data_IF_723207129311
#
_entry.id   IF_723207129311
#
_cell.length_a   1.000
_cell.length_b   1.000
_cell.length_c   1.000
_cell.angle_alpha   90.00
_cell.angle_beta   90.00
_cell.angle_gamma   90.00
#
_symmetry.space_group_name_H-M   'P 1'
#
loop_
_entity.id
_entity.type
_entity.pdbx_description
1 polymer ?
#
# COMPACT_ATOMS: atom_id res chain seq x y z
N UNK A 1 -22.93 -4.71 -35.64
CA UNK A 1 -22.89 -6.48 -35.67
C UNK A 1 -21.27 -6.81 -35.47
N UNK A 2 -20.75 -5.95 -34.20
CA UNK A 2 -19.28 -6.50 -34.35
C UNK A 2 -19.02 -7.88 -33.16
N UNK A 3 -18.27 -8.34 -33.66
CA UNK A 3 -17.80 -9.76 -33.09
C UNK A 3 -17.19 -9.30 -31.84
N UNK A 4 -17.40 -9.73 -30.76
CA UNK A 4 -16.33 -9.82 -29.43
C UNK A 4 -15.39 -10.82 -29.17
N UNK A 5 -13.99 -11.12 -29.79
CA UNK A 5 -13.09 -11.46 -29.72
C UNK A 5 -12.23 -11.33 -28.54
N UNK A 6 -13.10 -11.91 -26.93
CA UNK A 6 -12.26 -12.74 -26.22
C UNK A 6 -11.97 -14.00 -26.02
N UNK A 7 -10.64 -14.00 -26.51
CA UNK A 7 -10.45 -15.58 -26.12
C UNK A 7 -10.18 -16.33 -24.61
N UNK A 8 -11.60 -16.76 -24.55
CA UNK A 8 -11.54 -17.20 -23.05
C UNK A 8 -10.42 -18.28 -23.02
N UNK A 9 -9.16 -18.34 -21.47
CA UNK A 9 -8.83 -19.54 -21.65
C UNK A 9 -9.37 -20.77 -20.98
N UNK A 10 -9.40 -21.89 -22.10
CA UNK A 10 -10.05 -23.09 -21.68
C UNK A 10 -8.98 -23.94 -21.02
N UNK A 11 -9.08 -24.23 -19.64
CA UNK A 11 -8.54 -24.76 -19.11
C UNK A 11 -9.25 -26.25 -18.95
N UNK A 12 -8.40 -27.41 -19.25
CA UNK A 12 -8.65 -28.48 -19.63
C UNK A 12 -9.47 -29.23 -18.12
N UNK A 13 -10.87 -29.97 -17.98
CA UNK A 13 -10.79 -30.40 -16.42
C UNK A 13 -10.03 -31.45 -16.06
N UNK A 14 -9.19 -31.74 -16.83
CA UNK A 14 -8.41 -32.99 -15.48
C UNK A 14 -7.12 -32.42 -14.70
N UNK A 15 -6.67 -30.76 -15.67
CA UNK A 15 -6.18 -30.07 -14.32
C UNK A 15 -6.87 -29.43 -13.13
N UNK A 16 -7.74 -29.34 -12.74
CA UNK A 16 -8.21 -29.13 -11.66
C UNK A 16 -8.94 -30.17 -11.28
N UNK A 17 -8.96 -31.34 -11.38
CA UNK A 17 -9.08 -32.41 -10.50
C UNK A 17 -7.62 -32.86 -10.05
N UNK A 18 -6.22 -32.62 -10.92
CA UNK A 18 -5.45 -32.71 -9.84
C UNK A 18 -4.91 -31.92 -8.83
N UNK A 19 -5.19 -30.33 -9.32
CA UNK A 19 -4.81 -29.35 -8.17
C UNK A 19 -5.90 -29.94 -6.87
N UNK A 20 -6.72 -30.12 -6.85
CA UNK A 20 -8.14 -30.12 -6.05
C UNK A 20 -7.90 -31.32 -4.87
N UNK A 21 -6.91 -32.62 -5.83
CA UNK A 21 -6.63 -33.81 -4.74
C UNK A 21 -4.77 -33.54 -4.43
N UNK A 22 -4.06 -32.40 -5.34
CA UNK A 22 -3.17 -32.25 -4.45
C UNK A 22 -3.41 -31.81 -3.43
N UNK A 23 -3.93 -30.71 -3.41
CA UNK A 23 -4.12 -29.19 -2.41
C UNK A 23 -5.13 -30.27 -1.34
N UNK A 24 -6.19 -31.60 -1.39
CA UNK A 24 -6.07 -32.54 -0.29
C UNK A 24 -5.65 -32.78 0.49
N UNK A 25 -4.25 -33.44 -0.71
CA UNK A 25 -2.93 -33.91 -0.18
C UNK A 25 -2.02 -33.54 1.31
N UNK A 26 -1.72 -32.31 0.59
CA UNK A 26 -0.90 -31.04 1.51
C UNK A 26 -1.88 -30.88 2.44
N UNK A 27 -3.23 -30.52 2.43
CA UNK A 27 -4.09 -30.34 3.90
C UNK A 27 -4.15 -31.48 4.75
N UNK A 28 -3.90 -32.59 4.00
CA UNK A 28 -3.78 -33.54 5.30
C UNK A 28 -2.43 -33.74 5.81
N UNK A 29 -1.39 -33.54 4.80
CA UNK A 29 0.14 -33.50 5.61
C UNK A 29 0.38 -31.97 6.60
N UNK A 30 -0.25 -31.56 6.49
CA UNK A 30 0.24 -30.42 7.25
C UNK A 30 -0.88 -30.27 8.48
N UNK A 31 -2.05 -31.12 8.73
CA UNK A 31 -2.95 -31.23 9.55
C UNK A 31 -2.03 -32.27 11.13
N UNK A 32 -1.19 -33.78 9.78
CA UNK A 32 -0.58 -34.42 10.66
C UNK A 32 0.71 -33.81 11.21
N UNK A 33 1.30 -33.34 10.20
CA UNK A 33 2.79 -32.49 10.93
C UNK A 33 1.96 -31.41 12.25
N UNK A 34 1.29 -31.13 12.08
CA UNK A 34 0.43 -30.18 13.09
C UNK A 34 0.18 -30.70 14.83
N UNK A 35 -0.35 -32.44 14.44
CA UNK A 35 -0.90 -32.95 15.51
C UNK A 35 0.62 -33.93 15.76
N UNK A 36 1.42 -33.84 15.23
CA UNK A 36 2.29 -34.34 15.66
C UNK A 36 3.54 -33.59 16.30
N UNK A 37 3.14 -32.58 15.76
CA UNK A 37 3.92 -30.57 16.88
C UNK A 37 3.30 -30.65 18.04
N UNK A 38 2.24 -31.14 17.98
CA UNK A 38 0.97 -30.63 19.69
C UNK A 38 1.16 -31.47 20.63
N UNK A 39 1.42 -33.16 20.01
CA UNK A 39 2.24 -34.24 20.70
C UNK A 39 3.65 -34.09 20.90
N UNK A 40 4.28 -33.76 20.62
CA UNK A 40 5.56 -33.11 20.95
C UNK A 40 5.72 -31.73 21.88
N UNK A 41 4.47 -31.11 21.91
CA UNK A 41 4.79 -29.74 22.82
C UNK A 41 4.07 -29.88 23.79
N UNK A 42 3.08 -31.18 24.30
CA UNK A 42 3.10 -31.51 25.63
C UNK A 42 3.95 -32.06 26.65
N UNK A 43 5.19 -32.15 26.60
CA UNK A 43 6.41 -33.08 27.34
C UNK A 43 7.37 -32.01 27.22
N UNK A 44 7.31 -30.80 26.80
CA UNK A 44 8.59 -29.67 26.77
C UNK A 44 8.97 -28.55 27.44
N UNK A 45 9.47 -28.40 28.60
CA UNK A 45 9.60 -27.56 29.14
C UNK A 45 10.23 -26.38 28.66
N UNK A 46 9.33 -25.03 28.83
CA UNK A 46 9.62 -24.00 28.37
C UNK A 46 10.15 -23.27 27.93
N UNK A 47 11.04 -23.35 28.82
CA UNK A 47 13.02 -22.59 28.70
C UNK A 47 13.94 -23.50 28.24
N UNK A 48 14.02 -24.58 27.05
CA UNK A 48 15.15 -25.18 26.41
C UNK A 48 15.12 -24.06 25.02
N UNK A 49 16.22 -23.09 25.36
CA UNK A 49 16.94 -22.41 24.24
C UNK A 49 17.64 -23.52 23.33
N UNK A 50 17.11 -23.47 21.96
CA UNK A 50 17.86 -24.49 21.18
C UNK A 50 19.34 -23.23 21.13
N UNK A 51 20.70 -24.07 21.60
CA UNK A 51 22.08 -23.40 21.58
C UNK A 51 22.10 -23.55 19.38
N UNK A 52 22.04 -21.84 19.03
CA UNK A 52 22.32 -21.99 17.75
C UNK A 52 24.00 -22.26 17.38
N UNK A 53 24.23 -22.89 16.40
CA UNK A 53 26.05 -23.33 15.86
C UNK A 53 26.27 -21.68 15.40
N UNK A 54 27.40 -20.93 15.90
CA UNK A 54 28.03 -19.75 15.87
C UNK A 54 28.21 -19.87 13.95
N UNK A 55 27.42 -19.25 13.02
CA UNK A 55 28.10 -18.93 11.85
C UNK A 55 29.03 -17.58 12.48
N UNK A 56 30.54 -17.87 11.78
CA UNK A 56 31.29 -16.64 11.84
C UNK A 56 31.08 -16.19 10.26
N UNK A 57 30.77 -14.81 10.94
CA UNK A 57 30.80 -13.29 10.07
C UNK A 57 31.27 -12.39 10.53
N UNK A 58 31.98 -11.54 10.38
CA UNK A 58 33.12 -10.03 11.38
C UNK A 58 32.03 -9.48 9.96
N UNK A 59 30.74 -8.59 10.84
CA UNK A 59 30.37 -7.27 10.14
C UNK A 59 30.15 -6.57 11.53
N UNK A 60 30.51 -5.44 11.73
CA UNK A 60 29.99 -3.92 12.75
C UNK A 60 28.57 -4.10 12.50
N UNK A 61 27.81 -4.44 13.01
CA UNK A 61 26.16 -3.62 13.41
C UNK A 61 26.38 -3.60 14.68
N UNK A 62 26.65 -2.44 15.04
CA UNK A 62 26.25 -1.90 16.14
C UNK A 62 24.78 -0.64 15.81
N UNK A 63 23.86 -1.63 16.30
CA UNK A 63 22.24 -0.30 17.14
C UNK A 63 21.48 -2.04 17.44
N UNK A 64 21.61 -1.92 18.62
CA UNK A 64 20.32 -2.91 19.38
C UNK A 64 18.96 -2.02 19.10
N UNK A 65 18.23 -2.73 18.62
CA UNK A 65 17.00 -2.68 18.35
C UNK A 65 16.33 -3.32 18.85
N UNK A 66 15.44 -2.97 20.20
CA UNK A 66 14.55 -3.84 20.93
C UNK A 66 13.54 -4.02 20.27
N UNK A 67 13.21 -5.39 19.22
CA UNK A 67 11.75 -6.01 18.73
C UNK A 67 10.66 -5.96 19.46
N UNK A 68 10.13 -4.90 20.08
CA UNK A 68 8.96 -5.07 21.05
C UNK A 68 8.07 -5.39 19.64
N UNK A 69 7.66 -6.79 19.95
CA UNK A 69 6.77 -7.48 19.78
C UNK A 69 5.37 -6.97 19.76
N UNK A 70 4.73 -6.32 19.15
CA UNK A 70 3.55 -5.84 19.19
C UNK A 70 2.49 -7.32 18.83
N UNK A 71 1.61 -7.15 20.34
CA UNK A 71 0.75 -8.03 20.07
C UNK A 71 -0.28 -6.96 19.55
N UNK A 72 -1.49 -7.94 18.50
CA UNK A 72 -2.42 -7.66 18.28
C UNK A 72 -3.35 -7.38 19.31
N UNK A 73 -3.58 -6.56 19.32
CA UNK A 73 -4.66 -5.92 20.50
C UNK A 73 -5.79 -6.79 19.79
N UNK A 74 -7.20 -7.45 20.84
CA UNK A 74 -7.93 -7.64 20.25
C UNK A 74 -9.06 -7.23 19.59
N UNK A 75 -9.79 -7.18 18.26
CA UNK A 75 -10.77 -6.43 18.18
C UNK A 75 -11.78 -6.41 19.46
N UNK A 76 -12.13 -5.24 19.60
CA UNK A 76 -13.50 -5.01 20.49
C UNK A 76 -14.53 -5.95 20.23
N UNK A 77 -15.06 -6.62 21.16
CA UNK A 77 -16.58 -7.03 20.92
C UNK A 77 -17.51 -6.09 20.21
N UNK A 78 -17.17 -6.10 18.92
CA UNK A 78 -18.63 -5.02 18.21
C UNK A 78 -19.81 -5.83 18.51
N UNK A 79 -20.61 -4.72 18.94
CA UNK A 79 -22.25 -5.57 19.76
C UNK A 79 -23.13 -5.44 18.11
N UNK A 80 -23.89 -6.30 18.12
CA UNK A 80 -24.65 -6.38 16.86
C UNK A 80 -25.74 -5.37 16.36
N UNK A 81 -25.73 -4.34 17.34
CA UNK A 81 -26.19 -2.51 16.56
C UNK A 81 -25.17 -2.07 15.85
N UNK A 82 -23.83 -1.94 16.67
CA UNK A 82 -22.85 -1.26 15.71
C UNK A 82 -22.61 -2.05 14.07
N UNK A 83 -22.86 -3.84 14.02
CA UNK A 83 -22.64 -4.27 13.35
C UNK A 83 -24.22 -3.98 12.38
N UNK A 84 -25.13 -3.49 12.80
CA UNK A 84 -25.90 -3.05 12.25
C UNK A 84 -26.01 -1.83 11.40
N UNK A 85 -25.31 -0.96 12.22
CA UNK A 85 -25.41 0.46 11.45
C UNK A 85 -23.87 0.16 10.72
N UNK A 86 -23.33 -0.19 11.07
CA UNK A 86 -22.29 -0.36 9.63
C UNK A 86 -22.46 -0.93 8.14
N UNK A 87 -23.49 -1.90 8.33
CA UNK A 87 -24.14 -2.80 7.65
C UNK A 87 -24.86 -1.66 6.62
N UNK A 88 -26.08 -0.98 7.30
CA UNK A 88 -26.76 -0.15 6.22
C UNK A 88 -25.94 1.30 5.92
N UNK A 89 -24.77 1.42 6.78
CA UNK A 89 -24.08 2.54 6.00
C UNK A 89 -23.10 2.56 4.89
N UNK A 90 -22.72 0.88 4.80
CA UNK A 90 -22.10 0.27 3.22
C UNK A 90 -23.32 0.09 2.25
N UNK A 91 -24.41 -0.45 2.68
CA UNK A 91 -25.12 -0.66 1.71
C UNK A 91 -25.87 1.23 1.09
N UNK A 92 -26.09 2.12 2.01
CA UNK A 92 -26.14 3.60 1.61
C UNK A 92 -24.49 3.85 0.80
N UNK A 93 -23.55 3.38 0.94
CA UNK A 93 -22.35 3.62 0.32
C UNK A 93 -22.44 3.01 -1.16
N UNK A 94 -23.21 1.84 -1.19
CA UNK A 94 -22.43 0.87 -2.40
C UNK A 94 -24.31 1.42 -3.39
N UNK A 95 -25.32 1.87 -2.83
CA UNK A 95 -26.02 3.09 -3.49
C UNK A 95 -25.32 3.88 -4.35
N UNK A 96 -24.97 4.66 -3.39
CA UNK A 96 -24.14 5.86 -4.04
C UNK A 96 -22.95 5.85 -5.21
N UNK A 97 -22.35 4.91 -5.14
CA UNK A 97 -21.43 4.34 -6.12
C UNK A 97 -22.17 3.93 -7.37
N UNK A 98 -23.28 2.72 -6.98
CA UNK A 98 -23.97 2.40 -8.17
C UNK A 98 -24.68 3.45 -9.14
N UNK A 99 -25.05 4.51 -8.55
CA UNK A 99 -25.81 5.68 -8.66
C UNK A 99 -24.20 6.44 -9.54
N UNK A 100 -23.13 6.68 -9.05
CA UNK A 100 -22.42 7.52 -9.49
C UNK A 100 -21.70 6.64 -10.73
N UNK A 101 -21.39 5.35 -10.88
CA UNK A 101 -21.44 4.66 -12.15
C UNK A 101 -22.22 4.31 -13.07
N UNK A 102 -23.60 3.92 -13.27
CA UNK A 102 -24.49 4.71 -13.79
C UNK A 102 -24.76 6.21 -14.61
N UNK A 103 -24.71 6.63 -13.81
CA UNK A 103 -24.21 8.38 -13.93
C UNK A 103 -23.23 8.77 -14.83
N UNK A 104 -22.15 7.90 -14.52
CA UNK A 104 -21.02 8.48 -15.72
C UNK A 104 -19.89 9.33 -14.83
N UNK A 105 -19.83 9.23 -13.59
CA UNK A 105 -18.74 9.80 -12.75
C UNK A 105 -19.74 11.53 -12.50
N UNK A 106 -19.24 12.49 -11.48
CA UNK A 106 -19.42 13.77 -10.91
C UNK A 106 -19.44 14.41 -12.36
N UNK A 107 -18.68 14.00 -13.11
CA UNK A 107 -18.55 15.58 -14.77
C UNK A 107 -19.78 15.12 -15.76
N UNK A 108 -20.43 14.36 -15.78
CA UNK A 108 -21.26 14.18 -16.74
C UNK A 108 -22.74 14.76 -17.13
N UNK A 109 -22.68 15.85 -18.23
CA UNK A 109 -23.47 17.21 -18.70
C UNK A 109 -24.61 17.37 -17.57
N UNK A 110 -24.09 18.98 -17.60
CA UNK A 110 -25.08 19.66 -16.88
C UNK A 110 -26.27 19.91 -17.79
N UNK A 111 -26.20 19.40 -19.31
CA UNK A 111 -28.04 19.70 -19.91
C UNK A 111 -29.10 18.74 -19.88
N UNK A 112 -29.39 18.39 -19.05
CA UNK A 112 -30.35 17.69 -19.38
C UNK A 112 -31.11 16.97 -17.78
N UNK A 113 -32.12 17.50 -17.21
CA UNK A 113 -33.06 17.59 -16.69
C UNK A 113 -32.38 17.89 -14.78
N UNK A 114 -32.63 18.83 -14.41
CA UNK A 114 -33.21 19.68 -13.26
C UNK A 114 -32.62 19.25 -12.22
N UNK A 115 -31.98 20.03 -11.55
CA UNK A 115 -31.75 20.62 -9.93
C UNK A 115 -31.84 18.82 -8.77
N UNK A 116 -30.91 17.94 -9.61
CA UNK A 116 -30.95 17.11 -9.15
C UNK A 116 -29.15 17.19 -8.37
N UNK A 117 -29.43 17.82 -7.49
CA UNK A 117 -28.63 17.61 -5.65
C UNK A 117 -26.84 17.11 -6.48
N UNK A 118 -26.32 17.39 -6.85
CA UNK A 118 -24.52 17.01 -7.05
C UNK A 118 -24.04 17.41 -5.15
N UNK A 119 -25.12 18.07 -4.45
CA UNK A 119 -24.49 18.22 -2.98
C UNK A 119 -24.22 16.77 -2.13
N UNK A 120 -25.79 15.79 -2.94
CA UNK A 120 -25.71 14.80 -2.41
C UNK A 120 -24.61 13.66 -2.27
N UNK A 121 -23.70 13.77 -3.20
CA UNK A 121 -22.30 13.29 -3.67
C UNK A 121 -21.06 13.76 -2.50
N UNK A 122 -21.55 14.51 -1.83
CA UNK A 122 -20.46 15.61 -1.46
C UNK A 122 -20.65 15.75 -0.09
N UNK A 123 -19.45 15.54 0.81
CA UNK A 123 -19.49 15.04 2.54
C UNK A 123 -19.92 16.56 2.88
N UNK A 124 -20.99 16.86 3.55
CA UNK A 124 -21.10 18.28 4.23
C UNK A 124 -20.49 17.99 5.54
N UNK A 125 -19.31 18.41 5.73
CA UNK A 125 -18.01 18.92 7.01
C UNK A 125 -19.17 19.49 7.84
N UNK A 126 -20.34 19.94 8.21
CA UNK A 126 -20.61 20.85 8.93
C UNK A 126 -21.56 19.83 9.16
N UNK A 127 -22.46 18.96 8.32
CA UNK A 127 -23.82 18.53 9.22
C UNK A 127 -22.87 16.72 9.72
N UNK A 128 -21.88 16.69 9.42
CA UNK A 128 -20.66 15.49 9.60
C UNK A 128 -20.46 15.62 10.90
N UNK A 129 -20.16 17.18 11.66
CA UNK A 129 -19.21 17.50 12.59
C UNK A 129 -20.80 17.47 14.10
N UNK A 130 -21.27 17.80 13.17
CA UNK A 130 -23.05 17.81 14.12
C UNK A 130 -23.15 16.55 14.54
N UNK A 131 -23.30 15.65 13.76
CA UNK A 131 -23.79 14.29 14.00
C UNK A 131 -22.45 13.62 15.00
N UNK A 132 -21.30 13.66 14.86
CA UNK A 132 -20.35 13.51 15.38
C UNK A 132 -20.65 13.91 17.01
N UNK A 133 -20.95 15.15 17.55
CA UNK A 133 -21.12 15.09 18.83
C UNK A 133 -22.52 15.42 19.11
N UNK A 134 -23.42 13.82 19.30
CA UNK A 134 -24.46 13.44 19.62
C UNK A 134 -24.97 14.01 21.03
N UNK A 135 -24.16 14.40 22.17
CA UNK A 135 -24.42 15.10 23.15
C UNK A 135 -24.44 16.59 23.44
N UNK A 136 -23.95 17.41 22.46
CA UNK A 136 -23.94 18.85 22.70
C UNK A 136 -24.01 20.04 21.54
N UNK A 137 -25.40 19.66 21.15
CA UNK A 137 -26.47 20.53 19.90
C UNK A 137 -26.06 21.83 21.29
N UNK A 138 -25.38 22.70 21.20
CA UNK A 138 -25.06 23.71 21.95
C UNK A 138 -26.23 24.69 21.24
N UNK A 139 -27.19 25.24 21.90
CA UNK A 139 -28.45 25.79 21.01
C UNK A 139 -28.18 27.43 21.39
N UNK A 140 -28.74 28.12 20.54
CA UNK A 140 -28.31 29.50 20.31
C UNK A 140 -29.76 30.05 20.04
N UNK A 141 -29.71 31.47 20.81
CA UNK A 141 -30.73 32.38 20.79
C UNK A 141 -30.72 33.09 19.22
N UNK A 142 -31.34 33.79 18.27
CA UNK A 142 -30.78 34.27 17.25
C UNK A 142 -32.70 34.71 17.03
N UNK A 143 -32.52 36.08 16.53
CA UNK A 143 -33.86 36.93 16.19
C UNK A 143 -33.73 36.67 14.78
N UNK A 144 -35.12 35.92 14.70
CA UNK A 144 -35.44 36.10 13.30
C UNK A 144 -35.96 37.07 12.61
N UNK A 145 -35.98 37.11 11.25
CA UNK A 145 -35.94 38.19 10.43
C UNK A 145 -37.62 39.50 11.07
N UNK A 146 -38.58 38.66 11.26
CA UNK A 146 -39.57 39.42 12.25
C UNK A 146 -39.38 39.57 13.45
N UNK A 147 -38.07 39.93 13.90
CA UNK A 147 -37.60 40.28 15.51
C UNK A 147 -37.82 39.44 16.53
N UNK A 148 -38.62 38.13 16.43
CA UNK A 148 -38.54 36.86 17.14
C UNK A 148 -37.65 36.47 17.55
N UNK A 149 -37.31 36.19 19.03
CA UNK A 149 -35.83 35.33 19.26
C UNK A 149 -36.72 33.94 19.42
N UNK A 150 -35.55 32.97 18.61
CA UNK A 150 -35.97 31.59 18.60
C UNK A 150 -34.63 30.60 19.20
N UNK A 151 -34.74 29.61 19.75
CA UNK A 151 -33.19 28.84 20.28
C UNK A 151 -33.68 27.63 19.35
N UNK A 152 -32.08 27.77 18.54
CA UNK A 152 -31.97 27.18 17.20
C UNK A 152 -30.13 26.73 17.90
N UNK A 153 -30.16 25.44 16.64
CA UNK A 153 -29.04 24.58 16.72
C UNK A 153 -27.71 25.56 16.40
N UNK A 154 -26.39 25.61 16.60
CA UNK A 154 -25.50 26.46 16.00
C UNK A 154 -25.19 25.56 14.27
N UNK A 155 -25.67 24.98 13.63
CA UNK A 155 -25.37 24.55 12.15
C UNK A 155 -26.60 25.39 11.93
N UNK A 156 -27.83 24.96 12.23
CA UNK A 156 -29.33 26.21 11.51
C UNK A 156 -28.84 27.54 11.88
N UNK A 157 -28.09 28.21 12.36
CA UNK A 157 -27.70 29.67 12.82
C UNK A 157 -26.73 29.37 12.02
N UNK A 158 -25.84 28.73 11.94
CA UNK A 158 -24.40 29.07 10.60
C UNK A 158 -25.48 29.39 9.22
N UNK A 159 -26.69 28.53 8.83
CA UNK A 159 -27.13 28.88 7.59
C UNK A 159 -28.33 30.10 7.45
N UNK A 160 -28.95 30.35 8.49
CA UNK A 160 -29.14 31.63 8.02
C UNK A 160 -28.57 32.80 9.04
N UNK A 161 -27.89 32.82 9.57
CA UNK A 161 -26.61 34.28 9.93
C UNK A 161 -24.94 34.32 8.77
N UNK A 162 -25.02 33.29 8.19
CA UNK A 162 -24.07 33.27 6.89
C UNK A 162 -25.40 33.55 5.74
N UNK A 163 -25.12 35.11 5.52
CA UNK A 163 -25.71 35.40 4.31
C UNK A 163 -25.23 34.54 2.65
N UNK A 164 -25.85 34.18 2.21
CA UNK A 164 -25.47 33.15 0.92
C UNK A 164 -24.67 33.71 0.38
N UNK A 165 -22.91 33.85 0.74
CA UNK A 165 -22.35 34.81 0.07
C UNK A 165 -22.81 35.07 -1.27
N UNK A 166 -23.16 35.95 -1.66
CA UNK A 166 -23.24 36.69 -3.36
C UNK A 166 -22.59 35.74 -4.08
N UNK A 167 -22.49 35.18 -4.99
CA UNK A 167 -21.72 34.46 -5.54
C UNK A 167 -20.40 35.00 -6.28
N UNK A 168 -19.24 34.72 -5.81
CA UNK A 168 -18.56 36.06 -5.68
C UNK A 168 -18.20 35.88 -7.20
N UNK A 169 -18.78 37.39 -7.75
CA UNK A 169 -18.71 36.90 -9.26
C UNK A 169 -17.50 38.35 -9.46
N UNK A 170 -16.34 37.92 -10.31
CA UNK A 170 -15.59 38.95 -10.37
C UNK A 170 -15.70 39.72 -11.37
N UNK A 171 -15.36 40.79 -10.99
CA UNK A 171 -16.22 42.28 -12.11
C UNK A 171 -15.29 42.09 -13.49
N UNK A 172 -14.01 41.73 -13.04
CA UNK A 172 -12.85 41.61 -14.11
C UNK A 172 -12.79 40.42 -14.94
N UNK A 173 -13.52 39.38 -14.93
CA UNK A 173 -13.37 38.43 -16.11
C UNK A 173 -12.98 38.76 -17.88
N UNK A 174 -11.96 37.85 -17.63
CA UNK A 174 -11.07 38.54 -19.13
C UNK A 174 -11.91 37.47 -20.00
N UNK A 175 -12.87 37.58 -21.05
CA UNK A 175 -13.08 36.25 -21.68
C UNK A 175 -12.67 36.32 -23.46
N UNK A 176 -12.23 35.29 -23.52
CA UNK A 176 -11.24 35.19 -24.77
C UNK A 176 -10.06 34.04 -25.00
N UNK A 177 -9.66 34.02 -26.41
CA UNK A 177 -7.96 33.18 -26.15
C UNK A 177 -6.85 34.52 -26.05
N UNK A 178 -7.32 35.06 -24.70
CA UNK A 178 -6.31 35.99 -24.16
C UNK A 178 -4.80 35.04 -23.20
N UNK A 179 -3.85 34.97 -23.74
CA UNK A 179 -2.95 34.68 -22.98
C UNK A 179 -2.16 35.44 -22.39
N UNK A 180 -2.11 36.23 -20.79
CA UNK A 180 -1.63 37.08 -20.47
C UNK A 180 0.03 36.75 -20.89
N UNK A 181 0.78 37.59 -21.45
CA UNK A 181 2.14 37.24 -21.50
C UNK A 181 2.78 38.04 -20.17
N UNK A 182 3.24 37.12 -18.99
CA UNK A 182 3.99 37.58 -18.29
C UNK A 182 5.08 38.12 -18.60
N UNK A 183 5.77 39.10 -18.17
CA UNK A 183 6.77 39.65 -18.41
C UNK A 183 7.89 39.61 -17.29
N UNK A 184 8.47 39.60 -17.21
CA UNK A 184 9.55 39.10 -15.76
C UNK A 184 10.08 40.74 -16.13
N UNK A 185 10.54 41.49 -15.33
CA UNK A 185 11.71 42.56 -15.62
C UNK A 185 12.93 41.87 -15.59
N UNK A 186 14.07 42.35 -16.08
CA UNK A 186 15.35 41.41 -16.16
C UNK A 186 15.97 41.82 -14.67
N UNK A 187 15.53 42.53 -13.82
CA UNK A 187 16.35 42.99 -13.01
C UNK A 187 15.81 41.69 -11.77
N UNK A 188 14.46 41.58 -11.68
CA UNK A 188 14.18 40.21 -11.04
C UNK A 188 14.81 39.35 -11.26
N UNK A 189 14.36 38.86 -12.21
CA UNK A 189 15.82 37.59 -13.46
C UNK A 189 16.95 37.59 -12.68
N UNK A 190 17.52 38.74 -12.87
CA UNK A 190 18.96 38.59 -12.20
C UNK A 190 18.96 38.19 -10.55
N UNK A 191 18.06 38.98 -10.12
CA UNK A 191 18.16 38.86 -8.61
C UNK A 191 17.70 37.22 -7.95
N UNK A 192 16.86 36.51 -8.93
CA UNK A 192 16.65 35.17 -8.53
C UNK A 192 17.79 34.12 -9.17
N UNK A 193 18.65 34.92 -10.15
CA UNK A 193 19.78 34.27 -10.43
C UNK A 193 21.10 34.15 -9.70
N UNK A 194 21.03 35.40 -9.19
CA UNK A 194 22.03 35.87 -7.71
C UNK A 194 21.92 35.28 -6.87
N UNK A 195 20.52 35.22 -6.19
CA UNK A 195 20.16 34.64 -5.04
C UNK A 195 20.74 32.64 -5.59
N UNK A 196 22.03 32.66 -5.09
CA UNK A 196 22.02 31.26 -4.67
C UNK A 196 21.19 31.09 -3.34
N UNK A 197 19.77 30.84 -3.45
CA UNK A 197 19.56 29.84 -2.64
C UNK A 197 20.86 28.82 -1.96
N UNK A 198 20.30 28.72 -0.97
CA UNK A 198 21.50 27.44 -0.45
C UNK A 198 21.09 26.54 -1.00
N UNK A 199 21.70 25.70 -1.33
CA UNK A 199 21.20 24.54 -2.46
C UNK A 199 20.55 23.69 -1.91
N UNK A 200 19.16 23.41 -2.05
CA UNK A 200 18.09 22.78 -0.91
C UNK A 200 19.24 21.57 -0.32
N UNK A 201 19.45 21.39 0.62
CA UNK A 201 19.96 20.16 1.43
C UNK A 201 19.65 18.66 0.98
N UNK A 202 21.04 18.32 0.16
CA UNK A 202 19.98 16.99 -1.04
C UNK A 202 18.68 16.41 0.47
N UNK A 203 17.92 16.13 -0.46
CA UNK A 203 17.08 15.25 0.00
C UNK A 203 17.65 14.14 0.65
N UNK A 204 17.40 13.58 2.08
CA UNK A 204 18.00 12.97 3.11
C UNK A 204 16.80 12.30 3.06
N UNK A 205 17.24 10.98 2.78
CA UNK A 205 16.12 9.78 2.69
C UNK A 205 16.43 9.34 3.99
N UNK A 206 17.56 9.40 4.94
CA UNK A 206 17.82 8.73 6.48
C UNK A 206 16.48 9.66 7.58
N UNK A 207 15.86 10.91 6.48
CA UNK A 207 14.91 11.86 7.57
C UNK A 207 13.44 11.29 7.40
N UNK A 208 13.17 10.08 6.50
CA UNK A 208 12.03 9.90 6.34
C UNK A 208 11.90 8.02 7.12
N UNK A 209 10.64 7.90 7.32
CA UNK A 209 10.48 6.72 7.23
C UNK A 209 9.83 5.78 6.20
N UNK A 210 10.28 5.38 5.48
CA UNK A 210 10.28 4.68 3.97
C UNK A 210 10.81 3.78 3.94
N UNK A 211 11.40 3.43 4.79
CA UNK A 211 11.52 1.52 5.05
C UNK A 211 10.60 0.52 5.19
N UNK A 212 9.37 1.04 5.20
CA UNK A 212 8.32 0.53 4.83
C UNK A 212 7.41 0.50 4.07
N UNK A 213 8.22 0.83 2.40
CA UNK A 213 7.92 0.91 1.25
C UNK A 213 8.26 -0.42 0.55
N UNK A 214 7.72 -0.58 -0.37
CA UNK A 214 8.46 -1.78 -1.19
C UNK A 214 9.31 -1.31 -2.00
N UNK A 215 10.60 -1.66 -2.36
CA UNK A 215 11.33 -0.87 -3.20
C UNK A 215 12.21 0.11 -3.21
N UNK A 216 12.31 0.39 -1.47
CA UNK A 216 13.21 1.52 -1.46
C UNK A 216 14.50 1.13 -1.34
N UNK A 217 15.57 1.97 -2.27
CA UNK A 217 17.04 1.96 -2.05
C UNK A 217 17.73 3.18 -1.87
N UNK A 218 18.42 3.58 -0.40
CA UNK A 218 19.16 4.30 -0.48
C UNK A 218 20.00 4.24 -0.86
N UNK A 219 20.76 5.98 -1.54
CA UNK A 219 22.14 5.59 -2.05
C UNK A 219 23.28 6.16 -1.09
N UNK A 220 24.49 5.48 -0.90
CA UNK A 220 25.38 6.27 0.26
C UNK A 220 25.69 7.72 0.06
N UNK A 221 26.17 8.01 1.11
CA UNK A 221 26.80 10.03 0.76
C UNK A 221 28.04 9.52 0.76
N UNK A 222 28.64 8.77 0.15
CA UNK A 222 30.05 8.53 -0.01
C UNK A 222 30.02 8.41 -1.96
N UNK A 223 30.85 9.38 -2.47
CA UNK A 223 30.44 9.26 -3.84
C UNK A 223 30.96 8.29 -4.69
N UNK A 224 32.37 7.69 -4.07
CA UNK A 224 32.48 6.67 -4.45
C UNK A 224 31.93 5.11 -4.31
N UNK A 225 31.12 5.30 -3.30
CA UNK A 225 30.30 4.06 -2.91
C UNK A 225 29.15 3.89 -3.81
N UNK A 226 28.89 5.36 -3.90
CA UNK A 226 27.19 6.12 -4.63
C UNK A 226 27.57 5.52 -6.03
N UNK A 227 28.84 5.72 -6.87
CA UNK A 227 29.02 5.08 -8.30
C UNK A 227 29.15 3.87 -8.24
N UNK A 228 29.32 3.59 -7.23
CA UNK A 228 29.51 1.65 -7.14
C UNK A 228 28.01 0.81 -7.72
N UNK A 229 27.62 1.83 -6.59
CA UNK A 229 26.23 1.37 -6.35
C UNK A 229 24.73 1.53 -7.75
N UNK A 230 25.44 2.89 -8.55
CA UNK A 230 24.87 3.15 -10.04
C UNK A 230 25.47 1.95 -11.09
N UNK A 231 26.78 1.65 -11.00
CA UNK A 231 27.04 0.80 -11.88
C UNK A 231 26.33 -0.47 -11.56
N UNK A 232 26.24 -1.48 -10.35
CA UNK A 232 25.52 -2.33 -9.84
C UNK A 232 23.68 -2.16 -10.32
N UNK A 233 23.64 -1.10 -10.12
CA UNK A 233 22.02 -0.85 -10.86
C UNK A 233 21.52 -1.06 -12.63
N UNK A 234 22.83 -0.73 -12.69
CA UNK A 234 22.82 -0.59 -14.28
C UNK A 234 23.10 -1.49 -14.90
N UNK A 235 23.83 -2.96 -14.01
CA UNK A 235 24.58 -4.44 -14.41
C UNK A 235 22.73 -4.46 -14.29
N UNK A 236 22.43 -4.77 -13.45
CA UNK A 236 20.93 -5.25 -12.91
C UNK A 236 19.93 -4.87 -14.36
N UNK A 237 19.44 -3.70 -14.54
CA UNK A 237 19.17 -3.19 -15.18
C UNK A 237 19.54 -4.22 -16.59
N UNK A 238 20.55 -3.97 -17.54
CA UNK A 238 20.95 -4.33 -18.61
C UNK A 238 20.40 -5.93 -18.63
N UNK A 239 21.08 -6.78 -17.34
CA UNK A 239 20.65 -7.97 -17.15
C UNK A 239 18.74 -8.56 -17.22
N UNK A 240 17.92 -7.33 -16.77
CA UNK A 240 16.66 -7.84 -16.74
C UNK A 240 16.00 -7.30 -18.19
N UNK A 241 16.89 -6.94 -18.85
CA UNK A 241 16.03 -6.23 -19.93
C UNK A 241 16.97 -7.14 -21.55
N UNK A 242 18.22 -7.84 -20.92
CA UNK A 242 18.02 -9.24 -21.41
C UNK A 242 17.29 -10.35 -21.02
N UNK A 243 16.83 -10.36 -20.11
CA UNK A 243 15.73 -11.78 -19.57
C UNK A 243 14.50 -11.27 -20.43
N UNK A 244 14.04 -10.33 -20.65
CA UNK A 244 12.67 -9.66 -20.74
C UNK A 244 12.90 -9.62 -23.10
N UNK A 245 13.81 -9.82 -23.17
CA UNK A 245 14.06 -9.44 -25.11
C UNK A 245 14.38 -11.05 -25.28
N UNK A 246 14.68 -12.12 -24.47
CA UNK A 246 14.59 -13.27 -24.64
C UNK A 246 13.31 -13.82 -24.45
N UNK A 247 13.12 -14.94 -25.52
CA UNK A 247 11.51 -15.32 -26.38
C UNK A 247 11.76 -16.24 -25.13
N UNK A 248 9.73 -16.43 -24.71
CA UNK A 248 9.44 -17.68 -23.73
C UNK A 248 9.84 -18.81 -23.63
N UNK A 249 10.55 -19.84 -24.81
CA UNK A 249 10.86 -20.52 -24.90
C UNK A 249 12.48 -20.86 -24.64
N UNK A 250 13.61 -19.50 -24.43
CA UNK A 250 14.66 -19.88 -24.27
C UNK A 250 15.34 -19.10 -22.74
N UNK A 251 13.87 -18.47 -22.18
CA UNK A 251 14.10 -18.30 -20.87
C UNK A 251 13.91 -20.19 -19.86
N UNK A 252 13.09 -20.69 -20.61
CA UNK A 252 12.70 -22.00 -19.98
C UNK A 252 13.81 -22.56 -19.64
N UNK A 253 15.00 -22.72 -20.81
CA UNK A 253 15.93 -23.56 -21.21
C UNK A 253 17.36 -23.08 -20.35
N UNK A 254 17.19 -21.64 -20.47
CA UNK A 254 18.24 -21.02 -18.85
C UNK A 254 17.65 -21.26 -18.19
N UNK A 255 16.53 -21.32 -17.52
CA UNK A 255 15.83 -21.89 -16.26
C UNK A 255 16.52 -23.13 -15.63
N UNK A 256 16.35 -23.75 -16.89
CA UNK A 256 16.42 -25.25 -16.57
C UNK A 256 18.28 -26.08 -16.24
N UNK A 257 18.72 -25.18 -16.64
CA UNK A 257 20.13 -24.77 -16.51
C UNK A 257 20.77 -24.53 -15.39
N UNK A 258 20.23 -23.21 -15.29
CA UNK A 258 20.39 -22.85 -13.48
C UNK A 258 20.06 -23.85 -12.41
N UNK A 259 18.97 -24.49 -12.60
CA UNK A 259 18.37 -25.12 -11.93
C UNK A 259 19.25 -26.52 -12.11
N UNK A 260 19.80 -27.42 -13.29
CA UNK A 260 20.58 -28.38 -13.10
C UNK A 260 21.95 -28.07 -12.38
N UNK A 261 22.87 -26.81 -12.97
CA UNK A 261 23.62 -26.48 -11.99
C UNK A 261 23.80 -26.18 -9.99
N UNK A 262 22.58 -26.15 -10.28
CA UNK A 262 22.16 -25.55 -8.52
C UNK A 262 21.98 -27.01 -8.02
N UNK A 263 21.72 -27.88 -8.82
CA UNK A 263 21.47 -29.44 -8.30
C UNK A 263 22.44 -30.00 -8.62
N UNK A 264 23.49 -29.91 -8.82
CA UNK A 264 24.67 -30.49 -8.95
C UNK A 264 25.76 -29.95 -7.88
N UNK A 265 25.65 -28.48 -7.27
CA UNK A 265 26.31 -27.99 -6.69
C UNK A 265 25.75 -28.87 -5.41
N UNK A 266 24.70 -29.11 -5.13
CA UNK A 266 23.94 -29.40 -4.11
C UNK A 266 24.34 -30.84 -3.94
N UNK A 267 24.19 -31.91 -5.66
CA UNK A 267 25.14 -32.91 -4.83
C UNK A 267 26.47 -33.22 -4.28
N UNK A 268 27.41 -31.83 -4.94
CA UNK A 268 28.57 -31.92 -4.54
C UNK A 268 28.91 -31.74 -3.01
N UNK A 269 28.12 -31.00 -2.33
CA UNK A 269 27.98 -30.13 -1.25
C UNK A 269 27.76 -31.15 -0.30
N UNK A 270 26.23 -31.97 -0.83
CA UNK A 270 25.83 -33.35 0.11
C UNK A 270 27.06 -34.71 0.14
N UNK A 271 27.42 -34.41 -0.93
CA UNK A 271 28.69 -35.56 -0.98
C UNK A 271 29.62 -35.16 -0.46
N UNK A 272 30.18 -34.39 0.10
CA UNK A 272 31.53 -33.90 0.65
C UNK A 272 30.94 -34.11 1.85
N UNK A 273 29.53 -33.81 2.44
CA UNK A 273 29.06 -33.60 4.02
C UNK A 273 29.10 -35.12 4.41
N UNK A 274 28.61 -35.60 3.38
CA UNK A 274 28.89 -37.37 3.39
C UNK A 274 30.25 -37.80 3.61
N UNK A 275 31.40 -37.31 3.42
CA UNK A 275 32.83 -37.86 3.52
C UNK A 275 32.72 -37.39 4.44
N UNK A 276 32.70 -35.90 4.65
CA UNK A 276 33.07 -35.68 6.28
C UNK A 276 32.76 -36.06 7.32
N UNK A 277 31.47 -36.73 7.44
CA UNK A 277 30.93 -37.60 7.89
C UNK A 277 31.03 -39.01 8.63
N UNK A 278 31.45 -39.64 7.01
CA UNK A 278 32.12 -41.26 7.42
C UNK A 278 33.69 -40.88 7.73
N UNK A 279 34.53 -40.08 7.41
CA UNK A 279 36.06 -39.68 8.08
C UNK A 279 36.08 -39.87 9.90
N UNK A 280 34.77 -38.72 10.14
CA UNK A 280 34.32 -38.85 11.70
C UNK A 280 34.00 -39.64 12.07
N UNK A 281 33.32 -40.51 11.30
CA UNK A 281 32.42 -42.51 12.14
C UNK A 281 33.72 -42.93 12.31
N UNK A 282 34.71 -43.00 11.22
CA UNK A 282 36.02 -44.20 11.24
C UNK A 282 36.88 -43.64 12.25
N UNK A 283 37.09 -42.50 12.56
CA UNK A 283 37.50 -42.23 13.39
C UNK A 283 37.72 -42.02 15.30
N UNK A 284 35.82 -42.75 15.32
CA UNK A 284 35.77 -42.75 16.42
C UNK A 284 35.55 -44.19 17.07
N UNK A 285 36.11 -45.06 16.08
CA UNK A 285 36.58 -46.38 15.98
C UNK A 285 37.69 -46.79 16.44
N UNK A 286 38.27 -47.31 18.43
CA UNK A 286 39.57 -47.61 18.89
C UNK A 286 39.96 -48.99 18.08
#
# INVERSE_FOLDING_TARGET
MEKDTRDRIRVPPSSFLGFNTEFAKEKAKFLEARKLKEHNSAAGNPNRSLKRIPLKKDIPVSHQTQSKKLKLKHAPDVTEEELRKSKEALEHKAKLYDDLVRHGGPNVHEEEQGDTEMGDYLVDFTKKWAESNEGENEQMEIVDEFGRTRKVSIFEAGSTLLDQSEKYKPEHVIYGDYMPEFHIPEETMREIWSHKEKLAEHYDASKEVRSKGVGFYQFSLDEMERQKQFESLAELRQQTIQVQEMPRTDTFYYYMRHLEERKERLRQEYNRRIGENWLDTTAILP
#
